data_IF_208473828958
#
_entry.id   IF_208473828958
#
_cell.length_a   1.000
_cell.length_b   1.000
_cell.length_c   1.000
_cell.angle_alpha   90.00
_cell.angle_beta   90.00
_cell.angle_gamma   90.00
#
_symmetry.space_group_name_H-M   'P 1'
#
loop_
_entity.id
_entity.type
_entity.pdbx_description
1 polymer ?
#
# COMPACT_ATOMS: atom_id res chain seq x y z
N UNK A 1 6.06 7.21 -18.11
CA UNK A 1 5.88 8.00 -16.78
C UNK A 1 5.04 9.38 -17.42
N UNK A 2 4.43 10.27 -17.17
CA UNK A 2 3.74 11.34 -17.43
C UNK A 2 4.02 12.70 -15.77
N UNK A 3 4.46 13.40 -16.43
CA UNK A 3 5.16 14.52 -15.20
C UNK A 3 4.15 14.21 -13.97
N UNK A 4 2.77 14.75 -14.36
CA UNK A 4 1.65 14.03 -13.55
C UNK A 4 1.14 12.80 -12.65
N UNK A 5 1.88 12.10 -12.94
CA UNK A 5 2.14 10.40 -12.34
C UNK A 5 3.11 10.88 -11.15
N UNK A 6 4.29 11.23 -11.42
CA UNK A 6 5.68 11.35 -10.73
C UNK A 6 5.44 12.35 -9.52
N UNK A 7 4.48 13.31 -9.50
CA UNK A 7 4.51 14.52 -8.81
C UNK A 7 3.22 13.97 -7.91
N UNK A 8 2.36 13.03 -7.84
CA UNK A 8 1.62 12.01 -7.17
C UNK A 8 2.37 11.10 -6.83
N UNK A 9 3.59 10.22 -6.70
CA UNK A 9 4.26 9.76 -6.02
C UNK A 9 4.83 9.62 -4.41
N UNK A 10 5.01 11.41 -4.45
CA UNK A 10 5.57 11.60 -3.01
C UNK A 10 4.74 11.28 -2.00
N UNK A 11 3.23 12.06 -2.19
CA UNK A 11 2.22 12.35 -1.69
C UNK A 11 1.21 10.49 -1.45
N UNK A 12 1.58 9.95 -2.37
CA UNK A 12 1.21 8.43 -2.47
C UNK A 12 1.85 7.36 -1.37
N UNK A 13 3.21 8.15 -1.60
CA UNK A 13 4.07 7.49 -0.15
C UNK A 13 4.25 7.88 1.08
N UNK A 14 3.40 8.61 1.20
CA UNK A 14 3.12 9.65 2.68
C UNK A 14 1.53 8.98 2.95
N UNK A 15 0.74 8.48 2.59
CA UNK A 15 -0.11 7.51 2.47
C UNK A 15 -0.38 6.26 3.11
N UNK A 16 0.57 5.70 2.11
CA UNK A 16 1.33 4.57 2.65
C UNK A 16 1.71 4.00 3.76
N UNK A 17 2.91 4.85 3.79
CA UNK A 17 3.15 4.67 5.26
C UNK A 17 2.29 5.29 6.52
N UNK A 18 1.54 6.03 6.24
CA UNK A 18 0.48 6.41 7.19
C UNK A 18 -0.19 4.99 7.65
N UNK A 19 -1.13 4.46 6.31
CA UNK A 19 -1.70 3.44 6.71
C UNK A 19 -0.78 1.77 7.40
N UNK A 20 0.93 1.99 6.86
CA UNK A 20 1.71 1.01 7.83
C UNK A 20 2.00 1.23 8.96
N UNK A 21 1.92 2.41 9.47
CA UNK A 21 1.91 2.79 10.93
C UNK A 21 0.93 2.99 11.98
N UNK A 22 -0.50 2.39 11.20
CA UNK A 22 -1.41 2.09 11.80
C UNK A 22 -1.95 0.76 12.27
N UNK A 23 -1.05 0.08 11.17
CA UNK A 23 -1.53 -1.57 10.99
C UNK A 23 -2.43 -1.65 10.22
N UNK A 24 -2.76 -0.97 9.14
CA UNK A 24 -3.63 -1.00 8.01
C UNK A 24 -3.13 -1.53 6.54
N UNK A 25 -1.73 -1.54 6.13
CA UNK A 25 -1.09 -2.36 5.54
C UNK A 25 -0.01 -3.00 6.37
N UNK A 26 -0.01 -4.57 5.93
CA UNK A 26 1.34 -5.06 6.67
C UNK A 26 2.36 -4.98 6.02
N UNK A 27 2.40 -5.48 4.56
CA UNK A 27 3.16 -5.49 3.24
C UNK A 27 2.96 -4.68 2.23
N UNK A 28 3.87 -4.05 1.58
CA UNK A 28 3.68 -3.40 0.42
C UNK A 28 5.15 -3.09 -0.42
N UNK A 29 5.17 -3.50 -1.83
CA UNK A 29 6.16 -3.91 -2.34
C UNK A 29 5.66 -3.37 -4.10
N UNK A 30 6.74 -2.57 -4.78
CA UNK A 30 6.39 -2.29 -5.98
C UNK A 30 7.49 -2.62 -6.75
N UNK A 31 7.30 -2.89 -7.88
CA UNK A 31 8.14 -3.72 -8.75
C UNK A 31 8.22 -1.99 -10.08
N UNK A 32 9.45 -1.80 -10.31
CA UNK A 32 9.56 -0.03 -11.18
C UNK A 32 9.58 -0.83 -12.26
N UNK A 33 10.41 -2.21 -12.75
CA UNK A 33 10.20 -2.98 -14.20
C UNK A 33 8.92 -3.26 -14.75
N UNK A 34 7.95 -3.78 -13.48
CA UNK A 34 6.67 -4.16 -13.96
C UNK A 34 5.62 -3.44 -13.90
N UNK A 35 5.89 -2.59 -13.26
CA UNK A 35 4.61 -1.70 -12.47
C UNK A 35 3.90 -1.91 -12.08
N UNK A 36 4.16 -2.99 -11.33
CA UNK A 36 2.83 -3.78 -10.22
C UNK A 36 3.65 -3.14 -8.56
N UNK A 37 2.17 -3.37 -8.33
CA UNK A 37 2.23 -3.08 -6.73
C UNK A 37 1.88 -4.28 -6.06
N UNK A 38 2.62 -5.35 -4.82
CA UNK A 38 1.26 -5.89 -4.26
C UNK A 38 1.08 -4.66 -2.61
N UNK A 39 0.13 -5.30 -2.13
CA UNK A 39 -0.29 -4.39 -0.75
C UNK A 39 -1.25 -5.38 -0.08
N UNK A 40 -0.63 -6.18 1.23
CA UNK A 40 -1.27 -6.64 2.04
C UNK A 40 -1.95 -5.58 2.92
N UNK A 41 -3.16 -6.05 3.10
CA UNK A 41 -3.72 -5.13 4.08
C UNK A 41 -5.02 -5.81 5.06
N UNK A 42 -4.88 -4.95 5.87
CA UNK A 42 -6.27 -5.47 7.31
C UNK A 42 -7.60 -4.74 6.59
N UNK A 43 -8.74 -4.89 6.57
CA UNK A 43 -9.91 -4.96 6.23
C UNK A 43 -11.07 -5.67 6.66
N UNK A 44 -12.24 -4.81 6.90
CA UNK A 44 -13.72 -5.99 7.26
C UNK A 44 -14.26 -6.76 6.06
N UNK A 45 -13.87 -5.67 5.10
CA UNK A 45 -14.32 -6.66 3.26
C UNK A 45 -13.57 -5.99 2.10
N UNK A 46 -13.79 -6.73 1.51
CA UNK A 46 -13.21 -5.99 -0.24
C UNK A 46 -13.71 -4.54 -0.61
N UNK A 47 -15.21 -3.80 0.21
CA UNK A 47 -15.52 -2.90 0.09
C UNK A 47 -14.92 -1.63 0.80
N UNK A 48 -14.48 -2.66 2.20
CA UNK A 48 -13.48 -1.19 2.34
C UNK A 48 -12.38 -1.82 2.26
N UNK A 49 -11.33 -2.47 1.33
CA UNK A 49 -10.33 -1.92 1.01
C UNK A 49 -10.60 -1.39 -0.53
N UNK A 50 -11.46 -1.29 -0.84
CA UNK A 50 -11.74 -0.50 -2.40
C UNK A 50 -11.88 1.03 -1.41
N UNK A 51 -12.59 1.33 -0.69
CA UNK A 51 -12.46 2.86 0.15
C UNK A 51 -11.11 3.22 0.23
N UNK A 52 -10.26 2.20 0.98
CA UNK A 52 -8.97 2.58 1.39
C UNK A 52 -8.47 3.14 -0.07
N UNK A 53 -8.00 2.31 -1.05
CA UNK A 53 -7.70 2.07 -2.35
C UNK A 53 -7.88 3.14 -3.19
N UNK A 54 -9.30 3.54 -2.93
CA UNK A 54 -10.09 5.47 -3.45
C UNK A 54 -8.81 6.38 -3.37
N UNK A 55 -8.87 6.73 -1.47
CA UNK A 55 -8.00 7.63 -1.30
C UNK A 55 -6.45 7.85 -1.51
N UNK A 56 -6.22 6.96 -2.23
CA UNK A 56 -4.18 6.79 -3.16
C UNK A 56 -4.61 8.17 -3.99
N UNK A 57 -3.58 8.94 -4.03
CA UNK A 57 -3.24 9.56 -5.00
C UNK A 57 -3.51 8.90 -6.56
N UNK A 58 -2.78 7.84 -6.17
CA UNK A 58 -2.42 7.19 -7.42
C UNK A 58 -3.66 6.04 -7.98
N UNK A 59 -4.74 6.32 -7.05
CA UNK A 59 -5.94 5.49 -7.84
C UNK A 59 -6.43 5.33 -9.09
N UNK A 60 -6.03 6.24 -9.72
CA UNK A 60 -6.99 6.62 -11.01
C UNK A 60 -6.06 5.93 -11.99
N UNK A 61 -4.76 5.18 -11.58
CA UNK A 61 -4.16 4.71 -12.54
C UNK A 61 -3.82 2.88 -12.42
N UNK A 62 -4.79 2.53 -11.62
CA UNK A 62 -4.49 1.44 -11.11
C UNK A 62 -5.62 0.35 -11.87
N UNK A 63 -5.38 -0.59 -12.38
CA UNK A 63 -6.04 -1.87 -12.25
C UNK A 63 -5.46 -3.00 -11.27
N UNK A 64 -6.85 -3.41 -10.92
CA UNK A 64 -6.27 -4.30 -9.45
C UNK A 64 -7.65 -5.44 -9.13
N UNK A 65 -6.80 -6.48 -8.79
CA UNK A 65 -7.46 -7.38 -8.28
C UNK A 65 -7.68 -7.73 -7.11
N UNK A 66 -8.59 -7.66 -5.94
CA UNK A 66 -8.29 -7.83 -4.35
C UNK A 66 -9.03 -9.22 -3.76
N UNK A 67 -8.38 -10.39 -3.45
CA UNK A 67 -8.33 -11.73 -3.15
C UNK A 67 -7.95 -11.81 -1.52
N UNK A 68 -9.25 -12.57 -1.26
CA UNK A 68 -9.19 -12.43 0.34
C UNK A 68 -8.25 -13.82 0.67
N UNK A 69 -7.14 -13.99 1.74
CA UNK A 69 -6.41 -13.88 1.90
C UNK A 69 -6.58 -15.47 3.15
N UNK A 70 -6.50 -16.34 2.97
CA UNK A 70 -7.00 -16.89 4.51
C UNK A 70 -5.88 -17.36 5.52
N UNK A 71 -4.15 -17.31 5.05
CA UNK A 71 -3.59 -17.48 5.39
C UNK A 71 -1.96 -16.67 5.13
N UNK A 72 -1.37 -15.90 5.83
CA UNK A 72 -0.13 -15.02 5.01
C UNK A 72 0.32 -14.95 6.24
N UNK A 73 1.56 -15.75 5.79
CA UNK A 73 3.12 -16.05 7.13
C UNK A 73 4.02 -15.65 6.45
N UNK A 74 4.97 -14.66 7.01
CA UNK A 74 5.99 -13.99 6.83
C UNK A 74 7.13 -13.07 8.29
N UNK A 75 8.59 -13.37 7.42
CA UNK A 75 9.18 -12.68 9.19
C UNK A 75 8.66 -10.90 8.28
N UNK A 76 9.03 -10.83 9.66
CA UNK A 76 8.74 -9.44 9.84
C UNK A 76 10.00 -8.33 9.04
N UNK A 77 10.00 -7.40 7.90
CA UNK A 77 11.02 -7.27 7.38
C UNK A 77 11.10 -5.09 7.46
N UNK A 78 10.43 -5.12 8.71
CA UNK A 78 11.22 -3.60 8.95
C UNK A 78 12.28 -3.77 10.00
N UNK A 79 12.85 -2.95 10.01
CA UNK A 79 14.13 -2.39 10.61
C UNK A 79 12.82 -1.63 12.13
N UNK A 80 13.54 -2.25 13.47
CA UNK A 80 12.84 -1.76 14.56
C UNK A 80 12.28 0.13 14.56
N UNK A 81 11.09 -0.09 14.86
CA UNK A 81 10.66 1.59 15.15
C UNK A 81 11.68 2.42 15.98
N UNK A 82 12.39 3.20 15.27
CA UNK A 82 13.29 4.44 15.71
C UNK A 82 12.95 4.86 16.90
N UNK A 83 12.65 3.80 17.94
CA UNK A 83 11.80 5.58 18.93
C UNK A 83 13.05 6.66 19.55
N UNK A 84 12.99 7.46 19.29
CA UNK A 84 13.58 9.20 19.61
C UNK A 84 13.40 9.07 20.96
N UNK A 85 14.21 8.29 22.25
CA UNK A 85 13.84 8.92 23.29
C UNK A 85 13.98 10.56 23.53
#
# INVERSE_FOLDING_TARGET
>A
MNDDFMDLVPPHRTYINFLINKGTIEHYAVSMETQRSWITLIAENKAAVERLLKKSPLYKFWTYEIDELFVLDGQHYRLPEVNPN
#
